data_IF_387844791051
#
_entry.id   IF_387844791051
#
_cell.length_a   1.000
_cell.length_b   1.000
_cell.length_c   1.000
_cell.angle_alpha   90.00
_cell.angle_beta   90.00
_cell.angle_gamma   90.00
#
_symmetry.space_group_name_H-M   'P 1'
#
loop_
_entity.id
_entity.type
_entity.pdbx_description
1 polymer ?
#
# COMPACT_ATOMS: atom_id res chain seq x y z
N UNK A 1 36.47 43.24 66.65
CA UNK A 1 38.13 41.94 66.16
C UNK A 1 37.41 40.38 65.99
N UNK A 2 37.35 40.20 64.51
CA UNK A 2 38.13 39.18 63.90
C UNK A 2 38.98 38.09 64.46
N UNK A 3 38.57 37.14 63.82
CA UNK A 3 39.16 36.35 63.15
C UNK A 3 37.88 35.19 62.97
N UNK A 4 37.80 34.61 61.77
CA UNK A 4 37.96 34.07 60.51
C UNK A 4 39.07 32.72 60.79
N UNK A 5 38.01 31.57 60.05
CA UNK A 5 38.96 30.48 60.05
C UNK A 5 38.55 30.15 58.46
N UNK A 6 39.08 29.62 57.40
CA UNK A 6 39.26 29.42 56.32
C UNK A 6 39.64 28.00 55.73
N UNK A 7 38.14 27.30 54.96
CA UNK A 7 38.38 26.28 54.15
C UNK A 7 38.45 26.24 52.72
N UNK A 8 39.10 25.56 51.94
CA UNK A 8 38.69 25.68 50.60
C UNK A 8 38.55 24.86 49.54
N UNK A 9 37.45 25.08 48.92
CA UNK A 9 37.34 25.30 47.65
C UNK A 9 37.84 23.75 46.95
N UNK A 10 36.74 22.47 46.33
CA UNK A 10 36.47 21.93 45.50
C UNK A 10 35.39 21.59 44.72
N UNK A 11 34.89 22.58 43.94
CA UNK A 11 33.56 22.18 43.46
C UNK A 11 34.06 22.03 41.58
N UNK A 12 33.95 20.58 41.73
CA UNK A 12 34.10 19.65 40.09
C UNK A 12 32.18 19.96 38.91
N UNK A 13 32.74 20.66 38.10
CA UNK A 13 31.72 20.96 37.45
C UNK A 13 31.42 19.67 36.26
N UNK A 14 29.51 18.92 36.28
CA UNK A 14 29.64 18.33 35.17
C UNK A 14 28.84 18.97 34.42
N UNK A 15 29.30 19.05 33.09
CA UNK A 15 28.64 19.52 32.42
C UNK A 15 27.98 18.18 31.54
N UNK A 16 26.66 18.72 31.66
CA UNK A 16 25.80 17.78 30.64
C UNK A 16 25.45 18.47 29.28
N UNK A 17 26.04 17.38 28.28
CA UNK A 17 25.81 17.43 26.69
C UNK A 17 24.55 16.87 27.10
N UNK A 18 23.27 17.75 26.60
CA UNK A 18 21.91 16.93 26.11
C UNK A 18 22.33 17.39 24.47
N UNK A 19 22.16 16.39 24.21
CA UNK A 19 22.17 16.00 22.51
C UNK A 19 20.62 15.52 22.21
N UNK A 20 20.00 16.99 21.75
CA UNK A 20 18.56 16.79 21.27
C UNK A 20 18.46 16.35 20.07
N UNK A 21 18.25 14.98 19.40
CA UNK A 21 18.30 14.72 18.00
C UNK A 21 16.71 14.78 17.59
N UNK A 22 16.82 15.65 16.71
CA UNK A 22 15.43 16.08 16.17
C UNK A 22 15.12 15.30 15.27
N UNK A 23 14.28 14.22 15.49
CA UNK A 23 13.39 13.18 15.30
C UNK A 23 12.19 14.05 14.41
N UNK A 24 11.67 14.52 13.90
CA UNK A 24 10.61 15.47 13.70
C UNK A 24 9.91 14.26 12.99
N UNK A 25 9.32 13.55 14.16
CA UNK A 25 8.26 12.44 13.79
C UNK A 25 7.10 13.11 13.16
N UNK A 26 6.79 13.29 11.71
CA UNK A 26 5.83 13.34 10.84
C UNK A 26 4.13 12.67 11.20
N UNK A 27 3.21 13.48 12.55
CA UNK A 27 2.25 12.61 13.10
C UNK A 27 1.52 12.04 12.47
N UNK A 28 0.80 12.69 11.17
CA UNK A 28 0.53 11.87 10.55
C UNK A 28 0.75 10.38 9.98
N UNK A 29 -0.30 9.97 8.90
CA UNK A 29 -0.25 8.49 7.98
C UNK A 29 -0.80 9.18 6.59
N UNK A 30 0.32 8.22 5.96
CA UNK A 30 -0.15 8.00 4.36
C UNK A 30 -0.53 6.58 4.57
N UNK A 31 -1.67 6.44 2.98
CA UNK A 31 -2.17 5.22 2.80
C UNK A 31 -1.30 5.07 1.40
N UNK A 32 -0.92 3.62 1.66
CA UNK A 32 -0.12 2.94 0.47
C UNK A 32 -0.41 2.03 -0.32
N UNK A 33 -0.80 1.78 -1.30
CA UNK A 33 -1.26 0.27 -2.32
C UNK A 33 -0.34 -0.04 -3.57
N UNK A 34 -0.01 -1.29 -3.09
CA UNK A 34 0.86 -1.96 -3.98
C UNK A 34 0.35 -2.86 -4.98
N UNK A 35 -0.04 -2.28 -6.22
CA UNK A 35 -0.98 -2.88 -7.49
C UNK A 35 0.24 -3.63 -8.35
N UNK A 36 -0.49 -4.54 -8.81
CA UNK A 36 0.69 -5.36 -10.18
C UNK A 36 0.15 -5.30 -11.40
N UNK A 37 0.27 -5.25 -12.50
CA UNK A 37 -0.29 -5.32 -14.08
C UNK A 37 0.87 -5.71 -15.00
N UNK A 38 1.40 -6.58 -16.09
CA UNK A 38 1.62 -7.07 -16.38
C UNK A 38 2.29 -6.84 -18.01
N UNK A 39 3.04 -6.46 -18.32
CA UNK A 39 3.35 -6.34 -19.59
C UNK A 39 3.37 -7.96 -21.01
N UNK A 40 3.10 -7.49 -22.18
CA UNK A 40 2.31 -8.85 -22.55
C UNK A 40 4.04 -9.68 -22.42
N UNK A 41 3.70 -11.28 -22.61
CA UNK A 41 4.05 -12.40 -22.76
C UNK A 41 3.79 -13.43 -24.01
N UNK A 42 4.93 -14.17 -24.80
CA UNK A 42 4.11 -15.11 -25.62
C UNK A 42 4.13 -16.62 -25.08
N UNK A 43 3.34 -16.61 -23.99
CA UNK A 43 2.51 -17.58 -23.78
C UNK A 43 1.55 -18.02 -23.00
N UNK A 44 0.82 -19.11 -22.53
CA UNK A 44 -0.68 -18.87 -22.28
C UNK A 44 -0.91 -18.71 -20.71
N UNK A 45 -0.22 -18.70 -19.96
CA UNK A 45 0.10 -18.65 -18.33
C UNK A 45 1.42 -18.34 -18.23
N UNK A 46 1.74 -17.33 -17.05
CA UNK A 46 2.42 -17.42 -16.42
C UNK A 46 2.09 -16.79 -14.90
N UNK A 47 2.00 -18.05 -13.93
CA UNK A 47 1.29 -18.15 -12.86
C UNK A 47 2.69 -17.79 -11.57
N UNK A 48 2.42 -16.70 -11.28
CA UNK A 48 3.31 -16.32 -9.94
C UNK A 48 2.92 -16.51 -8.28
N UNK A 49 3.10 -17.17 -7.24
CA UNK A 49 2.80 -17.45 -5.98
C UNK A 49 3.45 -15.72 -5.35
N UNK A 50 2.38 -15.01 -4.49
CA UNK A 50 2.65 -13.91 -3.94
C UNK A 50 2.66 -14.29 -2.80
N UNK A 51 3.31 -13.91 -1.51
CA UNK A 51 3.65 -14.31 -0.18
C UNK A 51 2.89 -13.07 0.68
N UNK A 52 3.67 -12.62 0.59
CA UNK A 52 4.15 -11.37 1.65
C UNK A 52 4.64 -10.02 0.24
N UNK A 53 4.12 -8.85 0.65
CA UNK A 53 4.87 -7.52 0.33
C UNK A 53 5.28 -6.62 1.58
N UNK A 54 6.84 -6.48 1.16
CA UNK A 54 7.55 -5.59 2.67
C UNK A 54 7.86 -4.38 1.87
N UNK A 55 8.39 -3.44 2.91
CA UNK A 55 8.87 -1.84 1.98
C UNK A 55 10.01 -1.74 3.40
N UNK A 56 10.86 -0.69 2.65
CA UNK A 56 12.41 -0.11 3.40
C UNK A 56 12.36 1.34 3.02
N UNK A 57 12.26 1.84 4.25
CA UNK A 57 12.78 3.13 4.17
C UNK A 57 13.94 3.61 3.56
N UNK A 58 15.14 2.84 4.26
CA UNK A 58 16.15 3.35 3.63
C UNK A 58 16.70 2.45 2.18
N UNK A 59 17.57 3.01 1.30
CA UNK A 59 18.45 2.74 0.03
C UNK A 59 19.81 1.65 0.69
N UNK A 60 19.25 0.85 1.46
CA UNK A 60 20.64 -0.24 2.21
C UNK A 60 20.35 -1.84 1.40
N UNK A 61 21.06 -2.33 1.36
CA UNK A 61 21.10 -3.73 0.96
C UNK A 61 21.03 -4.72 2.48
N UNK A 62 20.38 -3.34 3.36
CA UNK A 62 20.54 -4.69 4.97
C UNK A 62 19.19 -5.34 4.69
N UNK A 63 19.02 -6.31 5.75
CA UNK A 63 18.16 -7.26 5.90
C UNK A 63 17.21 -6.59 7.44
N UNK A 64 17.69 -6.03 8.10
CA UNK A 64 17.27 -5.22 9.21
C UNK A 64 16.15 -4.24 8.48
N UNK A 65 15.09 -3.77 9.24
CA UNK A 65 14.40 -2.40 8.74
C UNK A 65 13.23 -2.54 7.54
N UNK A 66 12.95 -4.07 7.87
CA UNK A 66 11.81 -4.46 6.27
C UNK A 66 10.50 -4.50 7.09
N UNK A 67 9.24 -4.11 6.64
CA UNK A 67 8.26 -3.59 7.19
C UNK A 67 7.08 -4.79 6.71
N UNK A 68 6.57 -5.16 6.90
CA UNK A 68 5.31 -6.16 6.31
C UNK A 68 4.37 -5.56 6.05
N UNK A 69 3.62 -5.03 4.78
CA UNK A 69 2.20 -4.83 4.98
C UNK A 69 1.13 -5.77 5.40
N UNK A 70 0.13 -5.01 5.99
CA UNK A 70 -0.65 -5.68 7.24
C UNK A 70 -1.69 -6.51 6.36
N UNK A 71 -2.28 -5.62 5.54
CA UNK A 71 -3.03 -6.05 4.07
C UNK A 71 -3.14 -6.45 3.01
N UNK A 72 -2.72 -7.88 3.14
CA UNK A 72 -2.05 -8.65 1.77
C UNK A 72 -3.55 -9.31 1.26
N UNK A 73 -3.30 -9.29 0.04
CA UNK A 73 -4.09 -10.25 -0.99
C UNK A 73 -2.88 -11.48 -1.21
N UNK A 74 -2.75 -12.77 -0.32
CA UNK A 74 -1.62 -13.46 -0.46
C UNK A 74 -2.32 -14.69 -1.84
N UNK A 75 -1.83 -14.95 -3.00
CA UNK A 75 -2.56 -15.92 -3.86
C UNK A 75 -1.42 -16.14 -4.86
N UNK A 76 -2.24 -17.20 -5.88
CA UNK A 76 -1.32 -17.37 -6.97
C UNK A 76 -1.96 -16.70 -8.57
N UNK A 77 -1.08 -15.75 -8.49
CA UNK A 77 -1.56 -14.77 -9.91
C UNK A 77 -1.18 -15.05 -11.47
N UNK A 78 -2.35 -15.04 -11.93
CA UNK A 78 -1.86 -15.37 -13.46
C UNK A 78 -1.26 -13.66 -14.16
N UNK A 79 -0.03 -13.67 -14.68
CA UNK A 79 0.30 -12.05 -14.45
C UNK A 79 -0.62 -11.41 -16.03
N UNK A 80 -0.54 -12.54 -17.05
CA UNK A 80 -1.34 -11.90 -18.27
C UNK A 80 -2.64 -12.12 -18.12
N UNK A 81 -3.62 -12.04 -17.04
CA UNK A 81 -4.88 -11.51 -16.88
C UNK A 81 -4.84 -10.36 -16.52
N UNK A 82 -3.41 -9.22 -16.10
CA UNK A 82 -3.05 -7.87 -15.83
C UNK A 82 -2.68 -7.58 -16.89
N UNK A 83 -2.50 -7.59 -18.32
CA UNK A 83 -2.20 -7.29 -19.63
C UNK A 83 -3.26 -6.18 -19.93
N UNK A 84 -3.29 -5.09 -20.56
CA UNK A 84 -3.72 -4.18 -21.07
C UNK A 84 -4.59 -3.34 -20.64
N UNK A 85 -3.66 -2.53 -19.66
CA UNK A 85 -4.19 -1.71 -18.37
C UNK A 85 -4.98 -2.42 -17.55
N UNK A 86 -5.20 -3.53 -17.09
CA UNK A 86 -5.63 -3.87 -16.29
C UNK A 86 -4.90 -3.87 -14.96
N UNK A 87 -4.97 -4.41 -13.72
CA UNK A 87 -4.02 -4.36 -12.87
C UNK A 87 -4.92 -4.67 -11.26
N UNK A 88 -4.38 -5.35 -10.49
CA UNK A 88 -4.52 -6.02 -9.03
C UNK A 88 -4.35 -5.70 -7.93
N UNK A 89 -4.84 -5.37 -6.79
CA UNK A 89 -3.75 -5.11 -5.57
C UNK A 89 -3.54 -6.27 -5.07
N UNK A 90 -2.10 -6.10 -4.31
CA UNK A 90 -1.36 -6.75 -3.82
C UNK A 90 -1.87 -6.81 -2.52
N UNK A 91 -1.39 -5.20 -1.89
CA UNK A 91 -1.09 -5.02 -0.66
C UNK A 91 -1.65 -3.55 -0.45
N UNK A 92 -2.12 -3.66 1.16
CA UNK A 92 -2.59 -2.01 1.11
C UNK A 92 -2.14 -1.89 2.86
N UNK A 93 -1.69 -0.22 3.18
CA UNK A 93 -1.22 -0.34 4.16
C UNK A 93 -1.20 1.12 4.57
N UNK A 94 -1.46 1.62 6.37
CA UNK A 94 -1.42 2.64 6.48
C UNK A 94 -0.32 3.44 7.02
N UNK A 95 0.80 3.92 6.47
CA UNK A 95 2.38 4.06 7.15
C UNK A 95 2.62 5.83 7.18
N UNK A 96 3.18 5.85 8.33
CA UNK A 96 3.98 7.05 8.42
C UNK A 96 4.61 7.73 7.76
N UNK A 97 4.17 9.09 7.52
CA UNK A 97 4.80 9.75 6.55
C UNK A 97 6.53 9.79 6.39
N UNK A 98 6.78 10.23 5.31
CA UNK A 98 8.21 10.17 4.92
C UNK A 98 8.56 9.16 3.66
N UNK A 99 10.34 8.81 3.56
CA UNK A 99 10.62 8.06 2.44
C UNK A 99 10.63 6.66 2.51
N UNK A 100 10.02 6.22 1.31
CA UNK A 100 10.30 4.89 0.85
C UNK A 100 10.82 4.55 0.14
N UNK A 101 11.85 3.45 -0.02
CA UNK A 101 13.08 3.45 -1.03
C UNK A 101 12.76 2.16 -1.94
N UNK A 102 12.71 0.93 -1.17
CA UNK A 102 12.30 -0.06 -1.54
C UNK A 102 11.00 -0.78 -1.35
N UNK A 103 10.56 -1.92 -2.53
CA UNK A 103 9.65 -2.61 -2.21
C UNK A 103 10.24 -4.09 -2.31
N UNK A 104 9.65 -5.28 -1.49
CA UNK A 104 10.28 -6.42 -1.41
C UNK A 104 8.91 -7.48 -1.49
N UNK A 105 8.70 -7.98 -2.73
CA UNK A 105 7.83 -9.01 -3.17
C UNK A 105 8.96 -10.46 -2.59
N UNK A 106 7.64 -11.22 -1.48
CA UNK A 106 7.94 -12.48 -1.13
C UNK A 106 7.34 -13.80 -2.09
N UNK A 107 8.17 -14.23 -2.94
CA UNK A 107 7.41 -15.54 -3.44
C UNK A 107 7.35 -16.95 -2.92
N UNK A 108 6.30 -17.28 -3.54
CA UNK A 108 6.61 -18.96 -2.91
C UNK A 108 7.00 -19.72 -3.83
N UNK A 109 6.44 -21.15 -3.69
CA UNK A 109 6.90 -22.10 -4.47
C UNK A 109 5.98 -22.73 -5.86
N UNK A 110 4.83 -22.42 -5.67
CA UNK A 110 3.78 -22.57 -6.63
C UNK A 110 3.35 -21.49 -7.93
N UNK A 111 5.06 -21.55 -8.36
CA UNK A 111 5.10 -20.35 -9.90
C UNK A 111 5.44 -21.85 -10.68
N UNK A 112 4.62 -21.17 -12.26
CA UNK A 112 4.22 -22.11 -12.86
C UNK A 112 4.06 -21.46 -14.20
N UNK A 113 4.45 -21.88 -15.44
CA UNK A 113 4.55 -21.85 -16.48
C UNK A 113 3.66 -22.50 -17.42
N UNK A 114 2.17 -21.93 -18.08
CA UNK A 114 1.59 -22.77 -19.04
C UNK A 114 1.88 -22.21 -20.80
N UNK A 115 2.30 -23.83 -21.17
CA UNK A 115 2.99 -22.78 -22.55
C UNK A 115 2.01 -23.12 -24.08
N UNK A 116 1.87 -22.20 -24.79
CA UNK A 116 0.82 -22.66 -25.61
C UNK A 116 0.28 -23.78 -26.53
N UNK A 117 1.18 -24.94 -26.05
CA UNK A 117 0.72 -26.56 -26.31
C UNK A 117 0.16 -27.10 -25.23
N UNK A 118 -0.39 -26.44 -24.30
CA UNK A 118 -0.80 -26.90 -23.17
C UNK A 118 0.12 -27.54 -22.23
N UNK A 119 1.13 -27.42 -21.94
CA UNK A 119 2.09 -28.19 -21.60
C UNK A 119 2.28 -27.52 -19.74
N UNK A 120 2.23 -27.50 -19.07
CA UNK A 120 2.54 -26.87 -17.66
C UNK A 120 3.71 -27.08 -16.97
N UNK A 121 4.60 -25.90 -16.79
CA UNK A 121 6.14 -26.32 -16.18
C UNK A 121 5.97 -25.42 -15.06
N UNK A 122 6.85 -26.05 -14.25
CA UNK A 122 7.28 -25.72 -12.60
C UNK A 122 8.33 -24.17 -13.05
N UNK A 123 7.91 -23.12 -12.86
CA UNK A 123 9.18 -21.88 -12.63
C UNK A 123 10.02 -21.82 -11.47
N UNK A 124 11.44 -22.27 -11.50
CA UNK A 124 12.18 -21.87 -10.50
C UNK A 124 12.53 -20.57 -9.84
N UNK A 125 12.59 -20.04 -8.64
CA UNK A 125 12.62 -18.48 -8.85
C UNK A 125 13.88 -18.69 -7.79
N UNK A 126 15.18 -18.89 -8.27
CA UNK A 126 16.38 -18.69 -7.37
C UNK A 126 16.75 -17.59 -6.22
N UNK A 127 16.24 -16.86 -7.03
CA UNK A 127 16.34 -15.31 -6.00
C UNK A 127 15.55 -14.65 -5.60
N UNK A 128 13.95 -15.40 -5.61
CA UNK A 128 13.18 -15.62 -5.09
C UNK A 128 12.97 -16.22 -3.58
N UNK A 129 13.23 -17.61 -3.70
CA UNK A 129 13.04 -18.10 -2.36
C UNK A 129 14.48 -17.55 -1.19
N UNK A 130 15.70 -17.13 -1.47
CA UNK A 130 16.49 -16.58 -0.44
C UNK A 130 16.23 -15.18 -0.06
N UNK A 131 15.85 -14.07 -0.65
CA UNK A 131 15.74 -12.87 -0.16
C UNK A 131 14.19 -11.94 -0.36
N UNK A 132 13.69 -12.71 -1.26
CA UNK A 132 12.72 -12.13 -2.04
C UNK A 132 13.13 -11.34 -2.69
N UNK A 133 12.00 -10.68 -4.19
CA UNK A 133 12.17 -10.16 -4.94
C UNK A 133 12.35 -8.71 -4.68
N UNK A 134 13.08 -7.67 -4.66
CA UNK A 134 13.64 -6.82 -4.17
C UNK A 134 13.52 -5.83 -5.20
N UNK A 135 12.40 -4.56 -5.25
CA UNK A 135 12.69 -3.76 -6.32
C UNK A 135 12.32 -2.36 -5.73
N UNK A 136 13.29 -1.15 -6.31
CA UNK A 136 13.84 0.23 -6.00
C UNK A 136 12.88 1.16 -6.34
N UNK A 137 11.85 1.52 -5.47
CA UNK A 137 10.96 2.95 -5.37
C UNK A 137 11.51 4.54 -4.95
N UNK A 138 10.83 5.40 -5.19
CA UNK A 138 11.16 6.66 -4.40
C UNK A 138 9.98 7.46 -4.20
N UNK A 139 9.45 7.19 -2.91
CA UNK A 139 8.35 7.58 -2.70
C UNK A 139 8.81 8.75 -1.46
N UNK A 140 8.19 9.52 -1.72
CA UNK A 140 7.95 10.48 -0.59
C UNK A 140 6.29 10.78 0.32
N UNK A 141 6.17 9.84 1.29
CA UNK A 141 5.17 9.89 1.76
C UNK A 141 4.35 10.95 2.34
N UNK A 142 3.32 11.72 2.04
CA UNK A 142 2.81 13.17 2.95
C UNK A 142 1.84 12.65 3.62
N UNK A 143 1.42 13.53 4.27
CA UNK A 143 0.70 12.70 5.57
C UNK A 143 -0.97 13.38 4.31
N UNK A 144 -2.13 12.10 4.57
CA UNK A 144 -3.69 12.56 4.02
C UNK A 144 -3.48 11.91 2.76
N UNK A 145 -2.39 11.56 1.72
CA UNK A 145 -2.03 11.57 0.78
C UNK A 145 -2.14 9.90 0.57
N UNK A 146 -3.03 9.41 -0.62
CA UNK A 146 -2.64 7.93 -0.86
C UNK A 146 -1.93 7.86 -2.23
N UNK A 147 -0.82 6.75 -2.04
CA UNK A 147 0.25 6.48 -2.88
C UNK A 147 -0.15 5.13 -3.51
N UNK A 148 -0.68 5.05 -4.98
CA UNK A 148 -0.24 3.91 -5.71
C UNK A 148 1.11 3.37 -6.60
N UNK A 149 1.56 2.53 -5.97
CA UNK A 149 3.00 2.03 -6.72
C UNK A 149 2.27 0.68 -7.59
N UNK A 150 2.15 0.95 -8.52
CA UNK A 150 2.61 -0.22 -9.72
C UNK A 150 3.69 -0.56 -10.05
N UNK A 151 3.86 -2.31 -10.11
CA UNK A 151 4.33 -2.75 -10.28
C UNK A 151 4.14 -3.47 -11.61
N UNK A 152 4.95 -3.09 -12.72
CA UNK A 152 4.60 -3.72 -13.83
C UNK A 152 5.71 -5.14 -14.61
N UNK A 153 5.21 -5.99 -13.92
CA UNK A 153 5.97 -7.00 -14.59
C UNK A 153 6.62 -7.72 -16.08
N UNK A 154 7.23 -7.55 -16.49
CA UNK A 154 7.47 -7.78 -17.64
C UNK A 154 7.17 -9.35 -17.76
N UNK A 155 6.26 -10.34 -17.82
CA UNK A 155 6.63 -11.74 -18.04
C UNK A 155 7.00 -12.62 -19.07
N UNK A 156 7.16 -11.49 -20.10
CA UNK A 156 8.18 -12.03 -21.19
C UNK A 156 9.38 -12.05 -21.19
N UNK A 157 10.04 -10.88 -20.07
CA UNK A 157 11.60 -11.32 -20.26
C UNK A 157 12.14 -12.05 -18.76
N UNK A 158 11.13 -12.06 -17.64
CA UNK A 158 10.86 -12.76 -16.63
C UNK A 158 10.83 -14.00 -16.44
N UNK A 159 10.45 -14.95 -17.95
CA UNK A 159 10.52 -16.27 -17.78
C UNK A 159 11.85 -16.26 -18.88
N UNK A 160 12.35 -17.42 -18.47
CA UNK A 160 13.91 -17.80 -18.76
C UNK A 160 14.23 -19.42 -19.10
N UNK A 161 14.17 -19.69 -20.39
CA UNK A 161 14.43 -20.93 -20.83
C UNK A 161 16.03 -21.60 -20.39
N UNK A 162 16.10 -23.01 -19.69
CA UNK A 162 17.21 -23.17 -19.37
C UNK A 162 17.90 -23.93 -20.52
N UNK A 163 17.35 -24.24 -21.54
CA UNK A 163 17.64 -25.25 -22.69
C UNK A 163 17.68 -26.72 -22.37
N UNK A 164 17.15 -27.53 -21.34
CA UNK A 164 16.72 -28.56 -20.82
C UNK A 164 15.58 -28.64 -20.92
N UNK A 165 14.63 -28.12 -21.39
CA UNK A 165 13.20 -28.49 -21.29
C UNK A 165 12.85 -27.26 -19.75
N UNK A 166 13.83 -26.87 -18.88
CA UNK A 166 13.25 -26.56 -17.69
C UNK A 166 12.92 -24.46 -17.98
N UNK A 167 12.15 -24.14 -17.02
CA UNK A 167 11.97 -22.95 -16.86
C UNK A 167 12.54 -21.91 -15.54
N UNK A 168 13.49 -20.73 -15.78
CA UNK A 168 13.38 -20.46 -14.33
C UNK A 168 12.75 -19.27 -14.07
N UNK A 169 12.34 -18.56 -13.34
CA UNK A 169 11.40 -17.16 -13.20
C UNK A 169 12.45 -15.98 -12.70
N UNK A 170 12.69 -14.87 -13.10
CA UNK A 170 13.60 -14.04 -12.74
C UNK A 170 12.77 -12.83 -13.13
N UNK A 171 12.16 -12.27 -12.24
CA UNK A 171 11.66 -11.04 -12.43
C UNK A 171 12.05 -9.84 -13.23
N UNK A 172 11.54 -9.50 -13.90
CA UNK A 172 11.72 -8.20 -14.38
C UNK A 172 10.86 -6.98 -14.46
N UNK A 173 10.86 -6.37 -12.97
CA UNK A 173 9.93 -5.61 -12.66
C UNK A 173 10.15 -3.75 -12.81
N UNK A 174 9.34 -3.12 -13.58
CA UNK A 174 9.01 -1.60 -13.49
C UNK A 174 8.09 -0.89 -12.49
N UNK A 175 8.50 -0.08 -11.84
CA UNK A 175 7.65 0.80 -10.73
C UNK A 175 7.34 1.74 -11.50
N UNK A 176 5.84 2.24 -10.98
CA UNK A 176 5.33 3.39 -11.50
C UNK A 176 4.75 4.14 -9.96
N UNK A 177 5.29 4.91 -8.86
CA UNK A 177 4.71 5.14 -8.03
C UNK A 177 3.70 6.72 -8.67
N UNK A 178 2.60 6.81 -8.04
CA UNK A 178 1.60 7.73 -8.24
C UNK A 178 0.97 8.13 -6.98
N UNK A 179 1.10 9.38 -6.35
CA UNK A 179 0.25 10.02 -5.71
C UNK A 179 -1.25 10.20 -5.72
N UNK A 180 -2.01 9.72 -5.77
CA UNK A 180 -3.50 9.77 -5.53
C UNK A 180 -3.92 11.15 -4.28
N UNK A 181 -4.07 12.01 -4.86
CA UNK A 181 -4.57 13.11 -4.31
C UNK A 181 -6.16 13.19 -4.47
N UNK A 182 -7.09 13.50 -3.62
CA UNK A 182 -8.34 13.54 -3.78
C UNK A 182 -8.99 12.46 -2.70
N UNK A 183 -10.28 12.51 -2.33
CA UNK A 183 -11.38 11.70 -1.54
C UNK A 183 -12.71 11.86 -1.06
N UNK A 184 -13.31 11.63 -0.35
CA UNK A 184 -14.55 11.23 0.10
C UNK A 184 -14.68 11.46 1.04
N UNK A 185 -15.44 12.85 1.74
CA UNK A 185 -15.66 12.97 2.69
C UNK A 185 -17.42 13.63 3.48
N UNK A 186 -17.57 13.26 5.02
CA UNK A 186 -18.44 13.70 5.39
C UNK A 186 -19.18 13.49 6.50
N UNK A 187 -20.21 13.43 6.82
CA UNK A 187 -20.44 13.01 8.42
C UNK A 187 -21.77 12.29 7.87
N UNK A 188 -21.92 10.82 8.43
CA UNK A 188 -23.38 10.18 8.94
C UNK A 188 -23.65 10.20 10.35
N UNK A 189 -25.33 10.43 9.90
CA UNK A 189 -25.59 10.68 10.88
C UNK A 189 -27.17 9.58 10.51
N UNK A 190 -27.58 8.61 11.88
CA UNK A 190 -27.32 8.54 13.05
C UNK A 190 -25.68 8.23 13.25
N UNK A 191 -25.02 8.49 13.85
CA UNK A 191 -23.86 7.95 14.23
C UNK A 191 -23.12 6.59 14.70
N UNK A 192 -24.36 6.35 15.73
CA UNK A 192 -24.52 5.05 16.31
C UNK A 192 -24.58 3.99 15.83
N UNK A 193 -25.06 4.19 14.35
CA UNK A 193 -25.37 2.85 13.13
C UNK A 193 -23.84 2.17 12.52
N UNK A 194 -22.67 3.23 12.62
CA UNK A 194 -21.57 3.10 12.25
C UNK A 194 -21.40 1.98 11.25
N UNK A 195 -21.79 2.58 10.24
CA UNK A 195 -21.86 2.00 8.75
C UNK A 195 -20.80 1.61 8.22
N UNK A 196 -20.13 0.87 7.54
CA UNK A 196 -19.48 1.03 6.32
C UNK A 196 -19.44 1.28 5.04
N UNK A 197 -18.51 2.10 4.66
CA UNK A 197 -18.43 2.89 3.77
C UNK A 197 -18.13 2.29 2.20
N UNK A 198 -18.05 2.27 1.45
CA UNK A 198 -17.63 1.72 -0.22
C UNK A 198 -17.92 3.01 -1.30
N UNK A 199 -17.13 3.00 -1.95
CA UNK A 199 -16.82 4.19 -2.87
C UNK A 199 -16.53 3.08 -3.83
N UNK A 200 -17.61 3.46 -4.92
CA UNK A 200 -17.63 2.22 -5.99
C UNK A 200 -17.48 3.25 -7.45
N UNK A 201 -16.57 2.67 -8.23
CA UNK A 201 -16.12 2.95 -9.34
C UNK A 201 -17.00 2.25 -10.67
N UNK A 202 -17.15 2.70 -12.02
CA UNK A 202 -17.93 2.26 -12.78
C UNK A 202 -17.35 1.16 -13.70
N UNK A 203 -16.48 0.92 -12.86
CA UNK A 203 -15.74 -1.20 -13.36
C UNK A 203 -15.72 -1.84 -12.10
N UNK A 204 -16.33 -1.48 -11.12
CA UNK A 204 -17.09 -1.82 -9.88
C UNK A 204 -15.57 -2.06 -9.04
N UNK A 205 -14.61 -1.58 -9.00
CA UNK A 205 -13.55 -1.29 -8.21
C UNK A 205 -13.94 -0.48 -6.92
N UNK A 206 -13.39 -1.19 -5.75
CA UNK A 206 -14.45 -0.40 -4.37
C UNK A 206 -13.17 -0.23 -3.46
N UNK A 207 -13.03 1.42 -2.77
CA UNK A 207 -12.35 1.77 -1.50
C UNK A 207 -13.24 1.99 -0.76
N UNK A 208 -12.81 1.25 0.54
CA UNK A 208 -13.34 1.09 1.50
C UNK A 208 -13.67 1.59 2.72
N UNK A 209 -14.23 1.98 4.05
CA UNK A 209 -13.53 2.62 5.40
C UNK A 209 -14.59 2.60 6.27
N UNK A 210 -14.21 3.65 7.50
CA UNK A 210 -15.26 3.38 8.59
C UNK A 210 -15.31 4.72 8.28
N UNK A 211 -16.59 5.13 8.88
CA UNK A 211 -17.23 6.44 10.29
C UNK A 211 -16.75 6.04 11.65
N UNK A 212 -15.93 7.07 11.93
CA UNK A 212 -15.58 7.28 13.74
C UNK A 212 -16.76 7.38 14.29
N UNK A 213 -16.70 7.34 15.89
CA UNK A 213 -17.51 7.69 16.71
C UNK A 213 -18.36 8.88 17.10
N UNK A 214 -17.86 10.04 16.06
CA UNK A 214 -18.88 10.88 15.99
C UNK A 214 -19.51 11.11 14.19
N UNK A 215 -19.35 9.91 13.64
CA UNK A 215 -19.74 9.69 12.40
C UNK A 215 -19.51 10.37 11.37
N UNK A 216 -18.09 11.12 11.39
CA UNK A 216 -17.12 11.54 10.56
C UNK A 216 -16.54 10.55 9.73
N UNK A 217 -16.33 10.27 8.53
CA UNK A 217 -15.63 9.76 7.45
C UNK A 217 -14.44 10.85 6.66
N UNK A 218 -13.56 9.98 6.16
CA UNK A 218 -12.88 10.51 5.21
C UNK A 218 -11.97 9.33 4.21
N UNK A 219 -12.66 9.20 3.23
CA UNK A 219 -11.92 7.93 2.49
C UNK A 219 -11.14 8.08 1.26
N UNK A 220 -9.68 8.60 1.56
CA UNK A 220 -8.72 8.88 0.84
C UNK A 220 -8.12 8.07 -0.46
N UNK A 221 -7.47 8.79 -0.88
CA UNK A 221 -6.97 7.87 -2.46
C UNK A 221 -8.11 7.60 -3.40
N UNK A 222 -9.38 8.66 -3.77
CA UNK A 222 -10.39 8.63 -4.37
C UNK A 222 -9.85 9.40 -5.95
N UNK A 223 -9.64 8.77 -7.17
CA UNK A 223 -8.94 9.54 -8.17
C UNK A 223 -10.10 10.33 -8.61
N UNK A 224 -9.68 11.03 -9.57
CA UNK A 224 -10.86 11.63 -10.19
C UNK A 224 -11.77 11.24 -10.90
N UNK A 225 -13.31 11.05 -11.14
CA UNK A 225 -14.11 10.33 -11.55
C UNK A 225 -15.77 10.53 -10.76
N UNK A 226 -16.26 9.88 -11.53
CA UNK A 226 -17.60 9.45 -11.06
C UNK A 226 -17.94 7.81 -10.27
N UNK A 227 -18.76 8.10 -9.14
CA UNK A 227 -18.87 7.08 -7.97
C UNK A 227 -20.21 6.91 -7.24
N UNK A 228 -20.15 5.81 -7.03
CA UNK A 228 -21.06 5.80 -5.84
C UNK A 228 -20.70 5.31 -4.68
N UNK A 229 -21.76 5.80 -3.57
CA UNK A 229 -21.27 5.71 -2.40
C UNK A 229 -22.19 4.92 -1.41
N UNK A 230 -22.06 3.57 -1.22
CA UNK A 230 -22.67 3.00 -0.26
C UNK A 230 -22.15 3.36 0.99
N UNK A 231 -23.42 3.26 1.84
CA UNK A 231 -23.18 3.34 3.06
C UNK A 231 -24.23 2.21 3.86
N UNK A 232 -23.08 0.93 4.17
CA UNK A 232 -24.11 -0.25 4.76
C UNK A 232 -23.72 -0.65 6.38
N UNK A 233 -24.75 -0.85 6.88
CA UNK A 233 -25.00 -1.12 8.36
C UNK A 233 -25.54 -2.66 8.81
N UNK A 234 -25.84 -2.91 9.80
CA UNK A 234 -26.01 -4.62 10.19
C UNK A 234 -27.61 -4.65 9.71
N UNK A 235 -28.32 -3.40 9.49
CA UNK A 235 -29.38 -3.42 9.12
C UNK A 235 -29.62 -3.21 7.88
N UNK A 236 -29.75 -3.98 6.56
CA UNK A 236 -29.87 -3.50 5.61
C UNK A 236 -31.39 -2.55 5.39
N UNK A 237 -32.34 -2.13 6.01
CA UNK A 237 -33.26 -0.90 5.97
C UNK A 237 -32.56 0.34 6.20
N UNK A 238 -31.26 0.37 6.52
CA UNK A 238 -30.37 1.44 7.15
C UNK A 238 -29.59 1.93 6.18
N UNK A 239 -28.95 1.23 5.02
CA UNK A 239 -28.61 1.11 4.22
C UNK A 239 -28.79 1.94 3.05
N UNK A 240 -27.76 2.96 2.74
CA UNK A 240 -28.21 4.49 1.82
C UNK A 240 -27.27 4.12 0.26
N UNK A 241 -27.16 4.41 -0.90
CA UNK A 241 -26.75 4.92 -1.51
C UNK A 241 -26.29 6.16 -2.70
N UNK A 242 -25.75 6.60 -2.23
CA UNK A 242 -25.20 7.56 -2.79
C UNK A 242 -24.66 7.77 -4.38
N UNK A 243 -25.54 8.07 -5.66
CA UNK A 243 -25.19 7.96 -6.80
C UNK A 243 -24.48 9.43 -7.75
N UNK A 244 -23.75 8.94 -8.65
CA UNK A 244 -23.29 10.31 -9.23
C UNK A 244 -22.35 11.35 -8.68
N UNK A 245 -21.65 10.97 -7.68
CA UNK A 245 -20.66 11.50 -6.89
C UNK A 245 -19.04 12.01 -7.70
N UNK A 246 -19.23 13.07 -8.00
CA UNK A 246 -18.25 14.03 -9.05
C UNK A 246 -17.15 14.04 -7.97
N UNK A 247 -15.67 13.37 -8.08
CA UNK A 247 -14.79 13.64 -7.76
C UNK A 247 -13.78 14.18 -8.66
N UNK A 248 -13.06 15.93 -8.07
CA UNK A 248 -12.43 16.23 -9.27
C UNK A 248 -10.49 15.97 -8.64
N UNK A 249 -9.91 16.13 -9.80
CA UNK A 249 -8.31 15.85 -9.46
C UNK A 249 -7.87 16.39 -8.16
N UNK A 250 -7.19 15.70 -7.80
CA UNK A 250 -6.78 16.22 -6.03
C UNK A 250 -7.88 16.99 -5.03
N UNK A 251 -8.60 16.84 -4.94
CA UNK A 251 -10.02 17.29 -4.28
C UNK A 251 -10.62 16.09 -3.81
N UNK A 252 -10.57 16.83 -2.02
CA UNK A 252 -12.00 15.94 -1.25
C UNK A 252 -12.93 16.48 -2.24
N UNK A 253 -13.93 15.60 -2.33
CA UNK A 253 -15.10 15.87 -1.99
C UNK A 253 -16.08 15.64 -0.62
N UNK A 254 -16.55 16.80 -0.38
CA UNK A 254 -17.36 16.60 1.33
C UNK A 254 -18.96 16.52 0.60
N UNK A 255 -19.32 15.11 1.31
CA UNK A 255 -20.93 15.14 0.96
C UNK A 255 -21.93 15.62 1.83
N UNK A 256 -20.96 16.65 3.00
CA UNK A 256 -21.80 16.96 3.99
C UNK A 256 -22.49 15.62 5.41
N UNK A 257 -23.59 16.67 5.70
CA UNK A 257 -24.31 14.99 6.54
C UNK A 257 -24.85 14.52 5.41
N UNK A 258 -24.72 12.90 5.81
CA UNK A 258 -25.39 11.68 4.95
C UNK A 258 -26.67 11.24 6.34
N UNK A 259 -27.85 11.63 5.83
CA UNK A 259 -28.91 10.75 6.95
C UNK A 259 -29.06 9.13 6.65
N UNK A 260 -28.95 8.40 7.19
CA UNK A 260 -29.81 7.13 7.39
C UNK A 260 -30.96 7.05 7.69
N UNK A 261 -31.88 6.10 6.91
CA UNK A 261 -32.95 5.66 7.12
C UNK A 261 -33.27 5.77 9.00
N UNK A 262 -33.99 6.33 9.36
CA UNK A 262 -34.75 5.59 10.52
C UNK A 262 -36.02 5.52 10.40
N UNK A 263 -36.01 4.43 11.05
CA UNK A 263 -37.21 3.33 11.20
C UNK A 263 -38.32 4.16 12.26
#
# INVERSE_FOLDING_TARGET
MKAKFVIPFLLSGLVWFSSCDSTTDSTGTARMEVRMTDAPGDYEEVNVDIRSVQIHKEDTDNESGWLTLDEINPGVYNLLDFANGRDTLLASANLPAGSISQIRLVLGENNSLKLKNGEVKSLKTPSGQTSGLKVKINADLREDVTYVVLLDFDAAKSVVARGNGEYNLKPVIRTITQAVAGGIAGKVTPAEYKPGIYVISAENDTIGGFANDNGDFLIKGVKAGTYSVKFYTGDAARDTTLTNISVSQDQIKNLGTVQLPIK
#
